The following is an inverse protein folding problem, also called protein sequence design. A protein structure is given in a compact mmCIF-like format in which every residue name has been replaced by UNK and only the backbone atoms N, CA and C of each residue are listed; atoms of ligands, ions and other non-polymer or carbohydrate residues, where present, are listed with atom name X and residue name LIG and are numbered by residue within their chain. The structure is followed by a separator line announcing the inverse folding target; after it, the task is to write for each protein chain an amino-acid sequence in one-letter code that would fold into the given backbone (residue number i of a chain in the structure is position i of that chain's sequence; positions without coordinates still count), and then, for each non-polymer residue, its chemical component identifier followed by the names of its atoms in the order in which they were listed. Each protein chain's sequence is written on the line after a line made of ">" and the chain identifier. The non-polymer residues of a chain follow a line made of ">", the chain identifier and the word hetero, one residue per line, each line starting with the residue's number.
data_IF_858251232477
#
_entry.id   IF_858251232477
#
_cell.length_a   1.000
_cell.length_b   1.000
_cell.length_c   1.000
_cell.angle_alpha   90.00
_cell.angle_beta   90.00
_cell.angle_gamma   90.00
#
_symmetry.space_group_name_H-M   'P 1'
#
loop_
_entity.id
_entity.type
_entity.pdbx_description
1 polymer ?
#
# COMPACT_ATOMS: atom_id res chain seq x y z
N UNK A 1 -14.65 8.80 28.40
CA UNK A 1 -13.86 10.03 28.10
C UNK A 1 -12.69 9.51 26.49
N UNK A 2 -12.43 11.13 26.13
CA UNK A 2 -11.61 11.40 24.97
C UNK A 2 -10.23 11.11 25.49
N UNK A 3 -9.85 10.80 24.33
CA UNK A 3 -8.00 10.94 24.39
C UNK A 3 -7.60 11.94 24.96
N UNK A 4 -6.80 12.02 26.16
CA UNK A 4 -6.71 12.67 27.31
C UNK A 4 -5.11 12.81 26.61
N UNK A 5 -4.20 11.84 26.02
CA UNK A 5 -2.47 11.95 25.88
C UNK A 5 -2.52 13.55 24.58
N UNK A 6 -1.43 13.98 24.58
CA UNK A 6 -0.89 15.00 24.08
C UNK A 6 -0.80 14.82 22.35
N UNK A 7 -1.07 15.88 21.54
CA UNK A 7 -0.72 15.19 20.25
C UNK A 7 0.43 14.91 20.22
N UNK A 8 1.04 14.23 18.98
CA UNK A 8 1.96 12.73 18.73
C UNK A 8 3.09 14.28 18.90
N UNK A 9 3.16 15.50 18.19
CA UNK A 9 3.84 16.50 17.78
C UNK A 9 4.26 17.19 19.71
N UNK A 10 3.50 17.62 20.68
CA UNK A 10 3.67 17.54 21.59
C UNK A 10 4.25 16.44 22.49
N UNK A 11 4.19 15.84 22.52
CA UNK A 11 4.86 14.43 22.86
C UNK A 11 5.92 14.60 23.64
N UNK A 12 6.49 14.56 24.87
CA UNK A 12 7.82 14.05 25.61
C UNK A 12 8.28 12.49 25.06
N UNK A 13 7.50 11.82 24.57
CA UNK A 13 7.82 10.21 24.66
C UNK A 13 7.91 10.13 23.07
N UNK A 14 8.72 8.99 22.57
CA UNK A 14 8.69 8.67 21.03
C UNK A 14 7.44 8.62 20.51
N UNK A 15 6.67 8.87 19.67
CA UNK A 15 5.55 8.25 19.23
C UNK A 15 5.58 7.58 17.80
N UNK A 16 5.04 6.55 17.50
CA UNK A 16 4.50 5.77 15.89
C UNK A 16 4.40 6.86 14.89
N UNK A 17 4.88 7.11 13.90
CA UNK A 17 4.68 7.67 12.56
C UNK A 17 2.66 7.75 12.28
N UNK A 18 2.06 6.81 12.71
CA UNK A 18 1.15 6.74 12.43
C UNK A 18 -0.01 7.79 13.15
N UNK A 19 0.53 7.86 14.45
CA UNK A 19 -0.11 8.56 15.64
C UNK A 19 -0.27 10.23 14.60
N UNK A 20 0.50 10.72 13.84
CA UNK A 20 1.04 11.78 13.56
C UNK A 20 -0.36 12.03 11.74
N UNK A 21 -0.80 11.19 11.77
CA UNK A 21 -1.83 11.07 10.92
C UNK A 21 -3.23 11.00 11.72
N UNK A 22 -4.35 11.88 11.18
CA UNK A 22 -5.26 11.60 11.53
C UNK A 22 -6.75 11.43 10.72
N UNK A 23 -7.82 10.40 10.74
CA UNK A 23 -8.73 9.62 10.37
C UNK A 23 -9.35 10.74 9.72
N UNK A 24 -9.66 11.57 8.11
CA UNK A 24 -10.75 12.16 7.82
C UNK A 24 -11.99 11.54 7.61
N UNK A 25 -12.89 12.06 8.00
CA UNK A 25 -14.19 11.96 8.14
C UNK A 25 -15.30 12.56 7.59
N UNK A 26 -16.39 11.94 6.40
CA UNK A 26 -17.27 13.27 5.99
C UNK A 26 -18.25 14.04 7.17
N UNK A 27 -18.96 15.06 6.67
CA UNK A 27 -20.58 15.91 7.80
C UNK A 27 -20.97 16.21 6.48
N UNK A 28 -21.91 17.04 6.65
CA UNK A 28 -22.26 18.06 6.01
C UNK A 28 -22.61 17.69 4.63
N UNK A 29 -21.38 17.40 3.74
CA UNK A 29 -21.59 17.12 2.36
C UNK A 29 -21.59 16.15 2.05
N UNK A 30 -21.37 14.77 2.58
CA UNK A 30 -21.62 13.72 2.59
C UNK A 30 -22.03 13.06 3.56
N UNK A 31 -23.18 12.26 3.50
CA UNK A 31 -23.13 10.76 4.76
C UNK A 31 -22.13 10.10 5.08
N UNK A 32 -21.86 9.80 5.92
CA UNK A 32 -21.57 8.56 6.21
C UNK A 32 -21.82 7.14 5.65
N UNK A 33 -21.81 5.88 5.46
CA UNK A 33 -22.20 4.98 5.07
C UNK A 33 -22.03 3.83 6.27
N UNK A 34 -22.91 3.24 6.79
CA UNK A 34 -22.76 2.32 7.82
C UNK A 34 -22.60 0.90 7.30
N UNK A 35 -21.36 0.72 7.89
CA UNK A 35 -20.33 -0.49 7.57
C UNK A 35 -20.79 -1.82 8.27
N UNK A 36 -21.93 -1.97 8.85
CA UNK A 36 -22.58 -3.20 9.45
C UNK A 36 -23.85 -3.64 8.31
N UNK A 37 -24.73 -2.07 8.43
CA UNK A 37 -26.23 -2.36 7.77
C UNK A 37 -26.40 -2.72 6.36
N UNK A 38 -24.93 -1.98 5.93
CA UNK A 38 -24.67 -1.66 4.67
C UNK A 38 -23.43 -2.26 3.40
N UNK A 39 -22.72 -3.16 4.29
CA UNK A 39 -21.75 -3.74 4.34
C UNK A 39 -21.88 -4.58 2.70
N UNK A 40 -22.85 -4.60 2.01
CA UNK A 40 -23.16 -5.66 0.77
C UNK A 40 -22.67 -4.64 -0.45
N UNK A 41 -22.67 -2.91 0.18
CA UNK A 41 -22.23 -2.15 -0.74
C UNK A 41 -20.64 -1.38 -0.76
N UNK A 42 -19.78 -2.20 0.28
CA UNK A 42 -18.52 -2.32 0.53
C UNK A 42 -17.70 -2.92 0.15
N UNK A 43 -16.52 -3.08 -0.53
CA UNK A 43 -15.74 -3.79 -0.57
C UNK A 43 -13.95 -3.27 -0.32
N UNK A 44 -13.49 -4.81 0.23
CA UNK A 44 -12.04 -4.63 0.50
C UNK A 44 -11.39 -5.25 -0.30
N UNK A 45 -11.83 -5.36 -1.81
CA UNK A 45 -10.94 -6.18 -2.89
C UNK A 45 -10.06 -5.24 -3.44
N UNK A 46 -9.12 -6.05 -3.31
CA UNK A 46 -6.91 -5.55 -3.44
C UNK A 46 -7.05 -6.07 -4.96
N UNK A 47 -6.72 -5.23 -6.14
CA UNK A 47 -5.96 -6.15 -7.10
C UNK A 47 -4.72 -6.09 -7.12
N UNK A 48 -3.70 -6.38 -7.72
CA UNK A 48 -2.09 -6.32 -7.56
C UNK A 48 -2.20 -7.00 -9.22
N UNK A 49 -1.24 -6.17 -9.90
CA UNK A 49 -0.62 -6.32 -11.56
C UNK A 49 -0.38 -5.07 -11.87
N UNK A 50 0.05 -4.93 -13.27
CA UNK A 50 0.30 -3.60 -13.96
C UNK A 50 -0.91 -3.35 -14.10
N UNK A 51 -0.98 -1.88 -14.31
CA UNK A 51 -2.18 -0.98 -14.63
C UNK A 51 -2.53 -0.41 -16.03
N UNK A 52 -2.90 -0.85 -16.87
CA UNK A 52 -3.48 -1.02 -18.27
C UNK A 52 -3.77 0.46 -18.56
N UNK A 53 -3.92 0.43 -19.85
CA UNK A 53 -4.68 2.01 -20.45
C UNK A 53 -6.27 1.39 -20.02
N UNK A 54 -6.49 2.36 -20.01
CA UNK A 54 -8.41 2.64 -19.54
C UNK A 54 -9.21 2.80 -21.10
N UNK A 55 -8.50 3.20 -21.52
CA UNK A 55 -9.03 3.58 -22.88
C UNK A 55 -9.13 2.30 -23.51
N UNK A 56 -8.20 1.18 -24.13
CA UNK A 56 -7.86 0.32 -25.00
C UNK A 56 -8.48 -0.78 -24.39
N UNK A 57 -9.32 -1.04 -24.86
CA UNK A 57 -10.15 -2.97 -24.83
C UNK A 57 -8.85 -3.54 -24.92
N UNK A 58 -8.06 -4.13 -24.19
CA UNK A 58 -6.85 -5.30 -24.78
C UNK A 58 -6.88 -6.69 -23.47
N UNK A 59 -6.94 -7.78 -24.52
CA UNK A 59 -6.84 -9.29 -23.94
C UNK A 59 -5.94 -9.08 -22.37
N UNK A 60 -4.75 -7.97 -22.28
CA UNK A 60 -3.77 -8.04 -21.39
C UNK A 60 -4.19 -7.36 -20.13
N UNK A 61 -5.31 -6.88 -20.13
CA UNK A 61 -6.18 -6.10 -19.02
C UNK A 61 -6.22 -7.37 -18.07
N UNK A 62 -6.34 -8.76 -17.90
CA UNK A 62 -6.69 -9.59 -16.96
C UNK A 62 -5.53 -10.43 -16.53
N UNK A 63 -4.39 -9.70 -16.53
CA UNK A 63 -3.14 -11.05 -15.59
C UNK A 63 -2.73 -9.94 -14.44
N UNK A 64 -4.16 -9.86 -13.50
CA UNK A 64 -3.83 -9.61 -11.99
C UNK A 64 -4.24 -10.41 -11.25
N UNK A 65 -3.76 -10.36 -9.59
CA UNK A 65 -3.83 -11.49 -8.42
C UNK A 65 -5.24 -9.93 -7.77
N UNK A 66 -6.08 -10.96 -7.89
CA UNK A 66 -7.50 -10.24 -6.89
C UNK A 66 -7.40 -10.80 -5.55
N UNK A 67 -7.50 -10.71 -4.40
CA UNK A 67 -7.72 -10.52 -2.93
C UNK A 67 -8.98 -9.98 -2.79
N UNK A 68 -9.55 -10.74 -1.65
CA UNK A 68 -10.90 -10.14 -0.83
C UNK A 68 -10.61 -9.01 0.26
N UNK A 69 -9.50 -9.48 0.10
CA UNK A 69 -8.76 -8.34 1.44
C UNK A 69 -7.49 -7.62 1.44
N UNK A 70 -7.31 -6.33 1.59
CA UNK A 70 -5.29 -6.13 1.99
C UNK A 70 -4.84 -6.61 3.22
N UNK A 71 -5.31 -7.67 3.47
CA UNK A 71 -4.28 -8.48 4.80
C UNK A 71 -4.40 -9.37 4.48
N UNK A 72 -3.47 -10.09 3.59
CA UNK A 72 -2.85 -11.36 3.73
C UNK A 72 -2.00 -12.61 4.16
N UNK A 73 -2.86 -13.45 4.80
CA UNK A 73 -1.93 -14.66 5.23
C UNK A 73 -0.82 -15.10 4.82
N UNK A 74 0.00 -15.45 5.35
CA UNK A 74 1.49 -16.20 5.11
C UNK A 74 1.78 -16.92 3.66
N UNK A 75 0.22 -17.79 3.32
CA UNK A 75 0.48 -18.43 2.41
C UNK A 75 0.25 -17.35 1.47
N UNK A 76 -0.63 -16.88 1.43
CA UNK A 76 -1.42 -16.12 0.41
C UNK A 76 -0.10 -15.21 -0.14
N UNK A 77 0.92 -14.37 1.00
CA UNK A 77 1.89 -13.58 0.87
C UNK A 77 3.09 -14.39 0.22
N UNK A 78 3.15 -15.78 0.90
CA UNK A 78 4.20 -16.33 0.18
C UNK A 78 4.09 -16.81 -1.03
N UNK A 79 2.59 -17.30 -1.79
CA UNK A 79 2.14 -17.21 -3.33
C UNK A 79 2.70 -16.20 -4.13
N UNK A 80 1.88 -15.20 -3.26
CA UNK A 80 2.54 -13.42 -4.65
C UNK A 80 3.73 -13.68 -4.81
N UNK A 81 4.68 -13.56 -3.79
CA UNK A 81 5.67 -13.21 -3.86
C UNK A 81 6.76 -14.50 -4.83
N UNK A 82 6.60 -15.43 -4.99
CA UNK A 82 6.85 -16.84 -5.63
C UNK A 82 6.65 -17.04 -7.28
N UNK A 83 5.17 -16.16 -7.52
CA UNK A 83 5.21 -16.46 -9.12
C UNK A 83 6.08 -15.97 -9.72
N UNK A 84 6.39 -17.07 -10.95
CA UNK A 84 7.37 -16.92 -11.58
C UNK A 84 7.20 -16.51 -13.43
N UNK A 85 5.75 -16.24 -13.37
CA UNK A 85 5.11 -15.76 -14.68
C UNK A 85 5.42 -14.53 -15.07
N UNK A 86 5.37 -13.90 -16.34
CA UNK A 86 6.03 -12.80 -16.71
C UNK A 86 5.15 -11.76 -15.93
N UNK A 87 3.82 -11.53 -15.79
CA UNK A 87 2.88 -10.85 -15.53
C UNK A 87 2.91 -10.69 -13.85
N UNK A 88 3.55 -11.85 -12.91
CA UNK A 88 3.37 -11.31 -11.57
C UNK A 88 5.03 -11.40 -11.05
N UNK A 89 5.81 -11.13 -11.64
CA UNK A 89 7.43 -10.93 -11.16
C UNK A 89 7.79 -10.30 -9.68
N UNK A 90 7.74 -10.72 -8.72
CA UNK A 90 7.99 -9.67 -7.51
C UNK A 90 9.57 -10.06 -7.31
N UNK A 91 9.78 -8.46 -6.44
CA UNK A 91 11.37 -8.44 -5.92
C UNK A 91 10.90 -7.37 -5.04
N UNK A 92 12.08 -7.78 -3.89
CA UNK A 92 12.55 -7.69 -2.78
C UNK A 92 13.13 -6.31 -2.34
N UNK A 93 12.83 -5.20 -1.87
CA UNK A 93 13.07 -3.99 -1.62
C UNK A 93 13.86 -3.77 0.02
N UNK A 94 14.77 -4.11 -0.05
CA UNK A 94 15.00 -3.81 1.37
C UNK A 94 15.35 -2.28 2.28
N UNK A 95 14.21 -2.24 3.08
CA UNK A 95 14.09 -0.81 3.92
C UNK A 95 14.66 -0.15 4.69
N UNK A 96 15.60 -1.13 5.36
CA UNK A 96 16.53 -0.96 6.09
C UNK A 96 17.56 -0.50 6.07
N UNK A 97 18.64 0.39 6.82
CA UNK A 97 19.71 1.21 6.95
C UNK A 97 20.33 1.41 7.69
N UNK A 98 21.61 2.15 7.68
CA UNK A 98 23.09 2.40 8.52
C UNK A 98 22.87 3.65 9.28
N UNK A 99 22.13 4.05 10.33
CA UNK A 99 21.84 5.40 10.52
C UNK A 99 23.54 5.67 10.59
N UNK A 100 24.51 5.49 10.78
CA UNK A 100 25.63 5.93 10.92
C UNK A 100 26.63 6.34 9.72
N UNK A 101 26.20 5.48 8.57
CA UNK A 101 26.89 5.79 7.51
C UNK A 101 26.10 6.75 6.16
N UNK A 102 24.39 6.83 6.63
CA UNK A 102 23.70 7.77 6.02
C UNK A 102 22.83 8.52 6.61
N UNK A 103 21.98 9.36 5.92
CA UNK A 103 20.58 9.82 6.37
C UNK A 103 19.64 9.21 6.00
N UNK A 104 18.50 9.33 7.12
CA UNK A 104 17.01 8.74 6.39
C UNK A 104 16.84 9.54 4.71
N UNK A 105 16.82 10.74 4.89
CA UNK A 105 16.63 11.18 3.86
C UNK A 105 17.61 11.08 2.62
N UNK A 106 18.49 10.52 2.71
CA UNK A 106 19.40 10.31 1.50
C UNK A 106 18.75 9.02 1.25
N UNK A 107 18.62 8.03 2.12
CA UNK A 107 18.23 6.60 2.31
C UNK A 107 16.74 6.46 1.16
N UNK A 108 15.41 6.93 1.72
CA UNK A 108 14.55 7.52 1.20
C UNK A 108 14.28 7.96 -0.19
N UNK A 109 15.47 8.83 -0.90
CA UNK A 109 15.70 9.19 -1.96
C UNK A 109 16.58 8.01 -2.79
N UNK A 110 16.94 7.24 -2.39
CA UNK A 110 17.64 6.25 -3.02
C UNK A 110 16.99 4.96 -3.42
N UNK A 111 15.90 4.58 -2.09
CA UNK A 111 14.92 3.54 -2.38
C UNK A 111 14.10 3.83 -3.18
N UNK A 112 13.42 5.61 -3.62
CA UNK A 112 12.92 5.36 -4.56
C UNK A 112 13.21 5.41 -5.96
N UNK A 113 14.89 5.87 -6.33
CA UNK A 113 15.45 5.35 -7.39
C UNK A 113 15.66 3.86 -7.45
N UNK A 114 15.57 3.56 -6.41
CA UNK A 114 15.85 1.85 -6.80
C UNK A 114 14.62 0.85 -6.99
N UNK A 115 13.42 1.36 -6.48
CA UNK A 115 12.20 1.19 -6.63
C UNK A 115 11.65 1.41 -8.00
N UNK A 116 12.09 2.74 -8.74
CA UNK A 116 11.91 2.79 -10.30
C UNK A 116 12.51 1.93 -11.13
N UNK A 117 13.59 1.79 -10.47
CA UNK A 117 14.88 0.85 -11.35
C UNK A 117 14.17 -0.66 -11.38
N UNK A 118 13.79 -0.86 -10.91
CA UNK A 118 12.83 -2.13 -10.51
C UNK A 118 11.81 -2.23 -11.17
N UNK A 119 10.74 -1.72 -11.15
CA UNK A 119 9.82 -1.43 -12.03
C UNK A 119 10.32 -1.49 -13.41
N UNK A 120 11.09 -0.60 -13.89
CA UNK A 120 11.55 -0.32 -14.92
C UNK A 120 12.21 -2.10 -15.51
N UNK A 121 13.11 -2.41 -15.20
CA UNK A 121 13.36 -3.69 -15.05
C UNK A 121 12.21 -5.12 -15.26
N UNK A 122 10.77 -4.73 -14.76
CA UNK A 122 9.79 -5.53 -15.25
C UNK A 122 9.32 -5.98 -13.48
N UNK A 123 9.76 -5.25 -12.64
CA UNK A 123 8.91 -5.96 -11.43
C UNK A 123 7.38 -5.47 -11.64
N UNK A 124 6.51 -6.30 -11.32
CA UNK A 124 5.25 -5.59 -11.45
C UNK A 124 5.12 -4.78 -9.95
N UNK A 125 4.22 -3.44 -10.01
CA UNK A 125 4.04 -2.95 -9.13
C UNK A 125 2.76 -3.12 -8.79
N UNK A 126 2.16 -2.91 -7.18
CA UNK A 126 0.80 -3.09 -6.78
C UNK A 126 0.38 -1.72 -7.31
N UNK A 127 -0.58 -1.42 -8.41
CA UNK A 127 -1.89 -0.34 -8.42
C UNK A 127 -2.96 -0.39 -7.20
N UNK A 128 -2.51 0.69 -6.46
CA UNK A 128 -4.42 0.42 -5.52
C UNK A 128 -5.41 1.09 -6.60
N UNK A 129 -6.65 0.70 -6.68
CA UNK A 129 -7.70 0.61 -6.88
C UNK A 129 -8.39 1.47 -6.51
#
# INVERSE_FOLDING_TARGET
>A
MGDDTPFAVLSSQPRIIYDYFRQQFAQVTNPPIDPLREAHVMSLATSIGREMNVFCEAEGQAHRLSFKSPILLYSDFKQLTTMEEEHYRADVLDITFDATATTLAETVKALCDKAEQMVRNGTVSAGAL
#
